data_IF_304357017087
#
_entry.id   IF_304357017087
#
_cell.length_a   1.000
_cell.length_b   1.000
_cell.length_c   1.000
_cell.angle_alpha   90.00
_cell.angle_beta   90.00
_cell.angle_gamma   90.00
#
_symmetry.space_group_name_H-M   'P 1'
#
loop_
_entity.id
_entity.type
_entity.pdbx_description
1 polymer ?
#
# COMPACT_ATOMS: atom_id res chain seq x y z
N UNK A 1 -21.83 7.11 18.89
CA UNK A 1 -20.20 6.26 18.69
C UNK A 1 -19.96 7.19 17.40
N UNK A 2 -19.45 7.33 16.86
CA UNK A 2 -19.07 7.88 15.74
C UNK A 2 -18.69 7.06 14.36
N UNK A 3 -19.08 6.54 14.06
CA UNK A 3 -19.36 5.46 13.39
C UNK A 3 -18.32 5.97 11.79
N UNK A 4 -16.90 5.43 12.31
CA UNK A 4 -16.11 5.55 11.24
C UNK A 4 -16.05 4.38 9.90
N UNK A 5 -16.29 4.71 8.81
CA UNK A 5 -16.40 3.69 7.62
C UNK A 5 -14.96 3.80 6.88
N UNK A 6 -14.85 3.01 6.57
CA UNK A 6 -13.11 2.37 5.53
C UNK A 6 -13.41 2.32 4.22
N UNK A 7 -12.75 2.70 3.44
CA UNK A 7 -12.23 1.88 2.23
C UNK A 7 -10.71 1.34 2.13
N UNK A 8 -11.09 0.11 1.96
CA UNK A 8 -10.16 -0.83 1.69
C UNK A 8 -9.65 -0.84 0.33
N UNK A 9 -8.26 -0.65 -0.48
CA UNK A 9 -8.06 -0.92 -1.88
C UNK A 9 -6.79 -1.73 -1.66
N UNK A 10 -6.16 -2.79 -2.68
CA UNK A 10 -5.37 -3.60 -2.50
C UNK A 10 -4.43 -2.41 -3.82
N UNK A 11 -2.93 -2.70 -3.49
CA UNK A 11 -1.94 -2.05 -4.38
C UNK A 11 -1.15 -2.89 -4.37
N UNK A 12 -0.24 -3.05 -5.43
CA UNK A 12 0.96 -3.59 -6.31
C UNK A 12 2.03 -2.56 -6.05
N UNK A 13 2.96 -2.76 -5.07
CA UNK A 13 4.01 -2.37 -5.05
C UNK A 13 5.64 -3.28 -5.96
N UNK A 14 6.23 -2.55 -6.62
CA UNK A 14 7.87 -3.02 -7.36
C UNK A 14 8.86 -2.13 -6.42
N UNK A 15 9.88 -3.21 -6.57
CA UNK A 15 11.15 -2.38 -6.23
C UNK A 15 12.44 -3.67 -6.90
N UNK A 16 13.40 -2.87 -7.78
CA UNK A 16 14.44 -4.02 -7.93
C UNK A 16 15.47 -4.10 -6.41
N UNK A 17 14.91 -3.48 -5.61
CA UNK A 17 16.48 -3.48 -4.17
C UNK A 17 15.19 -4.05 -3.09
N UNK A 18 14.93 -3.52 -2.93
CA UNK A 18 14.05 -4.35 -1.78
C UNK A 18 12.44 -4.98 -1.16
N UNK A 19 11.80 -5.29 -0.35
CA UNK A 19 10.17 -5.54 -0.16
C UNK A 19 9.93 -4.08 0.19
N UNK A 20 10.72 -3.46 1.17
CA UNK A 20 10.42 -1.99 1.74
C UNK A 20 10.32 -1.25 1.42
N UNK A 21 11.04 -0.81 0.23
CA UNK A 21 10.76 -0.15 -1.02
C UNK A 21 9.84 -0.15 -1.82
N UNK A 22 9.63 -1.09 -1.79
CA UNK A 22 8.23 -2.06 -3.08
C UNK A 22 7.15 -1.54 -2.13
N UNK A 23 7.04 -1.34 -1.03
CA UNK A 23 5.88 -1.28 0.35
C UNK A 23 5.66 0.24 -0.01
N UNK A 24 7.06 1.03 -0.06
CA UNK A 24 6.97 2.46 0.13
C UNK A 24 6.23 3.20 -0.82
N UNK A 25 6.43 2.55 -2.37
CA UNK A 25 6.59 3.25 -3.53
C UNK A 25 5.05 2.85 -3.82
N UNK A 26 4.39 1.51 -3.35
CA UNK A 26 2.91 1.58 -3.56
C UNK A 26 2.41 2.66 -2.72
N UNK A 27 2.38 2.79 -1.32
CA UNK A 27 1.91 3.64 -0.52
C UNK A 27 1.88 5.46 -1.13
N UNK A 28 3.19 5.27 -1.44
CA UNK A 28 3.78 6.96 -2.08
C UNK A 28 3.05 6.97 -3.42
N UNK A 29 2.51 6.35 -4.26
CA UNK A 29 1.77 6.34 -5.28
C UNK A 29 0.44 6.49 -4.53
N UNK A 30 0.03 5.81 -3.96
CA UNK A 30 -1.42 5.95 -3.87
C UNK A 30 -2.15 7.16 -2.60
N UNK A 31 -1.35 7.60 -1.75
CA UNK A 31 -1.06 8.60 -1.19
C UNK A 31 -1.34 10.37 -2.25
N UNK A 32 -0.87 9.98 -3.68
CA UNK A 32 -1.32 11.34 -4.38
C UNK A 32 -2.80 11.26 -4.35
N UNK A 33 -3.51 10.38 -4.66
CA UNK A 33 -4.69 10.24 -5.27
C UNK A 33 -6.29 9.69 -3.98
N UNK A 34 -5.21 9.10 -2.77
CA UNK A 34 -6.12 8.80 -1.73
C UNK A 34 -5.58 9.64 -0.46
N UNK A 35 -6.66 9.61 -0.07
CA UNK A 35 -6.12 10.79 1.20
C UNK A 35 -7.12 9.80 2.54
N UNK A 36 -6.08 10.44 3.56
CA UNK A 36 -6.32 9.63 5.03
C UNK A 36 -5.92 8.13 5.00
N UNK A 37 -4.65 7.98 4.42
CA UNK A 37 -4.46 6.62 4.36
C UNK A 37 -4.18 5.97 6.01
N UNK A 38 -4.19 5.15 6.46
CA UNK A 38 -4.33 4.87 8.09
C UNK A 38 -3.31 3.76 8.56
N UNK A 39 -3.16 2.70 7.23
CA UNK A 39 -3.22 1.42 7.63
C UNK A 39 -3.11 0.76 6.48
N UNK A 40 -1.59 0.02 6.38
CA UNK A 40 -1.50 -1.31 5.49
C UNK A 40 -1.20 -2.48 5.73
N UNK A 41 -1.43 -3.28 5.16
CA UNK A 41 -0.98 -5.31 5.24
C UNK A 41 -0.34 -5.42 3.71
N UNK A 42 0.48 -6.50 4.05
CA UNK A 42 1.11 -7.08 3.35
C UNK A 42 0.33 -8.34 3.16
N UNK A 43 -0.71 -8.56 1.47
CA UNK A 43 -1.04 -9.67 1.56
C UNK A 43 -0.06 -11.18 1.12
N UNK A 44 0.61 -10.53 0.02
CA UNK A 44 1.48 -11.49 -0.44
C UNK A 44 2.74 -10.53 -1.08
N UNK A 45 3.44 -11.42 -1.14
CA UNK A 45 5.14 -11.06 -1.76
C UNK A 45 5.45 -11.95 -3.14
N UNK A 46 5.86 -11.49 -3.58
CA UNK A 46 6.19 -11.73 -5.43
C UNK A 46 7.00 -11.66 -5.92
N UNK A 47 8.68 -11.96 -6.83
CA UNK A 47 9.03 -11.28 -7.31
C UNK A 47 9.44 -12.37 -8.65
N UNK A 48 9.97 -11.52 -9.60
CA UNK A 48 10.28 -11.44 -10.95
C UNK A 48 11.76 -12.44 -10.91
N UNK A 49 12.08 -13.53 -11.70
CA UNK A 49 13.70 -13.93 -11.71
C UNK A 49 13.87 -13.67 -12.92
#
# INVERSE_FOLDING_TARGET
MTDKTYKLIELTGTSPNSIEEAVQSAIAKAAKTVRQLRWFQVVETRGAI
#
